data_IF_667656943690
#
_entry.id   IF_667656943690
#
_cell.length_a   1.000
_cell.length_b   1.000
_cell.length_c   1.000
_cell.angle_alpha   90.00
_cell.angle_beta   90.00
_cell.angle_gamma   90.00
#
_symmetry.space_group_name_H-M   'P 1'
#
loop_
_entity.id
_entity.type
_entity.pdbx_description
1 polymer ?
#
# COMPACT_ATOMS: atom_id res chain seq x y z
N UNK A 1 25.30 -13.77 -13.26
CA UNK A 1 23.67 -14.21 -12.72
C UNK A 1 22.85 -13.82 -13.37
N UNK A 2 21.94 -14.74 -12.89
CA UNK A 2 20.14 -14.32 -12.98
C UNK A 2 19.47 -13.14 -12.38
N UNK A 3 19.28 -12.16 -12.73
CA UNK A 3 18.37 -11.05 -11.97
C UNK A 3 17.39 -11.62 -11.55
N UNK A 4 16.79 -11.19 -9.87
CA UNK A 4 15.92 -11.76 -9.33
C UNK A 4 14.42 -11.26 -10.77
N UNK A 5 13.36 -12.00 -10.36
CA UNK A 5 12.28 -11.90 -11.37
C UNK A 5 11.58 -10.48 -10.25
N UNK A 6 11.75 -9.25 -10.77
CA UNK A 6 10.56 -8.44 -9.80
C UNK A 6 9.05 -9.36 -9.83
N UNK A 7 8.72 -8.51 -8.56
CA UNK A 7 7.56 -8.96 -7.98
C UNK A 7 6.82 -7.74 -8.34
N UNK A 8 5.05 -8.24 -8.69
CA UNK A 8 3.60 -7.23 -8.51
C UNK A 8 2.74 -8.19 -7.41
N UNK A 9 2.57 -7.11 -6.71
CA UNK A 9 1.35 -6.76 -6.04
C UNK A 9 0.32 -6.31 -6.12
N UNK A 10 -0.74 -7.17 -5.77
CA UNK A 10 -2.31 -7.10 -6.39
C UNK A 10 -2.68 -5.92 -5.24
N UNK A 11 -2.35 -4.81 -5.88
CA UNK A 11 -2.91 -3.84 -5.00
C UNK A 11 -4.12 -3.14 -6.20
N UNK A 12 -5.13 -2.86 -5.35
CA UNK A 12 -7.20 -2.39 -5.52
C UNK A 12 -7.03 -1.19 -5.00
N UNK A 13 -7.47 0.02 -5.44
CA UNK A 13 -7.91 1.52 -5.44
C UNK A 13 -9.18 1.58 -5.47
N UNK A 14 -9.68 1.98 -4.62
CA UNK A 14 -10.81 2.19 -4.62
C UNK A 14 -11.17 4.31 -4.01
N UNK A 15 -12.17 4.91 -5.10
CA UNK A 15 -12.24 5.81 -4.67
C UNK A 15 -13.56 6.28 -4.54
N UNK A 16 -14.46 7.12 -3.28
CA UNK A 16 -16.10 6.94 -3.28
C UNK A 16 -16.64 5.84 -4.00
N UNK A 17 -16.02 4.32 -3.27
CA UNK A 17 -16.66 3.17 -3.56
C UNK A 17 -16.13 2.54 -5.08
N UNK A 18 -15.51 3.25 -5.94
CA UNK A 18 -15.73 2.89 -6.80
C UNK A 18 -13.92 2.54 -7.42
N UNK A 19 -14.01 1.60 -8.21
CA UNK A 19 -12.72 1.06 -8.74
C UNK A 19 -11.93 2.50 -9.08
N UNK A 20 -10.57 2.35 -9.24
CA UNK A 20 -9.92 2.94 -9.96
C UNK A 20 -8.40 2.62 -10.39
N UNK A 21 -8.16 3.33 -11.61
CA UNK A 21 -6.86 2.84 -12.08
C UNK A 21 -5.46 2.99 -11.93
N UNK A 22 -4.55 2.24 -11.35
CA UNK A 22 -3.38 2.30 -11.04
C UNK A 22 -2.65 3.19 -12.32
N UNK A 23 -2.33 3.98 -11.90
CA UNK A 23 -1.33 4.79 -12.75
C UNK A 23 0.34 4.04 -12.44
N UNK A 24 0.97 3.80 -11.62
CA UNK A 24 2.82 3.50 -10.89
C UNK A 24 1.83 2.65 -9.92
N UNK A 25 2.85 1.48 -10.13
CA UNK A 25 2.63 0.67 -9.11
C UNK A 25 4.41 -0.17 -8.96
N UNK A 26 5.17 0.39 -8.00
CA UNK A 26 6.54 -0.38 -7.82
C UNK A 26 6.36 -2.12 -8.31
N UNK A 27 7.35 -2.46 -8.82
CA UNK A 27 8.14 -4.08 -8.76
C UNK A 27 9.32 -4.52 -7.78
N UNK A 28 9.17 -5.33 -7.25
CA UNK A 28 9.91 -5.36 -6.06
C UNK A 28 10.75 -6.31 -6.20
N UNK A 29 12.44 -6.10 -6.32
CA UNK A 29 13.17 -7.09 -6.06
C UNK A 29 13.64 -7.77 -4.66
N UNK A 30 13.09 -7.41 -3.53
CA UNK A 30 13.46 -8.30 -2.82
C UNK A 30 12.58 -8.62 -2.23
N UNK A 31 12.40 -10.14 -1.66
CA UNK A 31 10.92 -10.85 -0.93
C UNK A 31 10.62 -9.98 0.71
N UNK A 32 11.38 -9.43 1.01
CA UNK A 32 11.38 -8.76 2.45
C UNK A 32 11.29 -7.04 2.62
N UNK A 33 9.69 -6.51 3.18
CA UNK A 33 9.42 -5.58 2.57
C UNK A 33 8.99 -4.54 4.25
N UNK A 34 9.89 -3.78 4.62
CA UNK A 34 9.21 -3.26 5.21
C UNK A 34 7.77 -2.36 5.26
N UNK A 35 6.98 -2.41 6.37
CA UNK A 35 5.41 -1.99 5.99
C UNK A 35 5.31 -0.84 5.77
N UNK A 36 6.50 0.05 6.26
CA UNK A 36 6.37 1.32 5.83
C UNK A 36 7.00 1.99 4.66
N UNK A 37 7.66 0.91 3.90
CA UNK A 37 8.16 1.07 2.25
C UNK A 37 6.77 0.89 1.44
N UNK A 38 5.79 0.06 2.10
CA UNK A 38 4.72 -0.16 1.47
C UNK A 38 3.69 0.96 1.65
N UNK A 39 3.62 1.51 2.65
CA UNK A 39 2.87 2.63 3.24
C UNK A 39 3.16 3.55 2.33
N UNK A 40 4.52 3.75 1.94
CA UNK A 40 4.74 5.21 1.30
C UNK A 40 4.47 4.62 0.10
N UNK A 41 4.79 3.84 -0.38
CA UNK A 41 4.50 3.50 -2.07
C UNK A 41 2.59 3.42 -2.35
N UNK A 42 2.13 3.31 -1.42
CA UNK A 42 0.47 2.95 -1.65
C UNK A 42 0.43 4.87 -1.48
N UNK A 43 0.94 5.17 -0.11
CA UNK A 43 0.40 6.82 -0.52
C UNK A 43 1.49 7.88 -1.96
N UNK A 44 2.18 7.08 -2.09
CA UNK A 44 2.46 7.91 -3.41
C UNK A 44 1.54 7.39 -4.33
N UNK A 45 1.45 6.53 -4.85
CA UNK A 45 0.06 6.60 -5.94
C UNK A 45 -0.88 7.29 -5.52
N UNK A 46 -1.64 6.94 -4.80
CA UNK A 46 -2.64 7.73 -4.07
C UNK A 46 -2.80 9.24 -4.51
N UNK A 47 -1.21 9.96 -3.85
CA UNK A 47 -1.32 11.00 -3.68
C UNK A 47 -1.24 11.45 -5.54
N UNK A 48 -0.57 11.04 -6.41
CA UNK A 48 -0.25 10.82 -7.64
C UNK A 48 -1.41 11.21 -8.86
N UNK A 49 -2.18 10.23 -8.27
CA UNK A 49 -3.56 10.05 -9.30
C UNK A 49 -4.76 10.46 -8.71
N UNK A 50 -5.07 10.55 -7.09
CA UNK A 50 -6.19 10.93 -6.50
C UNK A 50 -5.76 12.42 -5.82
N UNK A 51 -4.40 13.01 -6.03
CA UNK A 51 -4.55 13.87 -5.31
C UNK A 51 -4.62 14.00 -3.46
N UNK A 52 -3.89 12.88 -3.41
CA UNK A 52 -4.82 12.90 -1.78
C UNK A 52 -3.32 13.71 -1.06
N UNK A 53 -4.09 14.72 -0.18
CA UNK A 53 -3.67 15.58 0.37
C UNK A 53 -3.20 16.85 -0.35
N UNK A 54 -3.90 17.29 -1.44
CA UNK A 54 -4.35 18.40 -2.22
C UNK A 54 -4.97 18.97 -1.44
N UNK A 55 -6.53 18.76 -0.86
CA UNK A 55 -7.43 19.67 -0.60
C UNK A 55 -7.10 19.69 0.54
N UNK A 56 -8.17 20.81 0.93
CA UNK A 56 -8.12 21.03 2.66
C UNK A 56 -8.57 20.10 3.10
N UNK A 57 -10.07 19.46 2.69
CA UNK A 57 -10.44 18.07 2.83
C UNK A 57 -9.51 17.10 3.45
N UNK A 58 -9.12 16.54 4.51
CA UNK A 58 -8.68 15.59 4.40
C UNK A 58 -9.46 14.17 3.88
N UNK A 59 -9.23 14.00 2.94
CA UNK A 59 -10.58 13.01 2.28
C UNK A 59 -9.62 11.85 3.19
N UNK A 60 -11.05 11.58 4.17
CA UNK A 60 -10.52 9.91 4.89
C UNK A 60 -10.48 9.29 4.09
N UNK A 61 -10.17 7.73 4.87
CA UNK A 61 -9.74 6.63 3.85
C UNK A 61 -8.55 5.86 4.54
N UNK A 62 -8.47 4.38 4.08
CA UNK A 62 -6.79 3.52 4.79
C UNK A 62 -6.53 2.77 3.97
N UNK A 63 -5.75 1.89 3.74
CA UNK A 63 -5.18 0.86 3.46
C UNK A 63 -4.85 -0.19 4.07
N UNK A 64 -5.06 -1.67 3.47
CA UNK A 64 -5.30 -2.86 4.10
C UNK A 64 -4.25 -3.89 3.77
N UNK A 65 -3.50 -4.60 4.22
CA UNK A 65 -2.59 -5.43 3.28
C UNK A 65 -3.07 -6.56 4.49
N UNK A 66 -3.36 -7.76 3.58
CA UNK A 66 -4.21 -8.71 3.44
C UNK A 66 -3.22 -9.87 3.47
N UNK A 67 -2.97 -10.53 4.76
CA UNK A 67 -1.40 -11.73 4.48
C UNK A 67 -2.57 -12.93 4.39
N UNK A 68 -1.46 -14.00 3.25
CA UNK A 68 -1.75 -15.35 3.35
C UNK A 68 -2.78 -16.12 4.62
N UNK A 69 -1.63 -15.85 5.79
CA UNK A 69 -1.87 -16.71 7.21
C UNK A 69 -3.27 -15.95 7.87
N UNK A 70 -4.08 -15.00 7.25
CA UNK A 70 -5.54 -14.10 7.12
C UNK A 70 -4.62 -12.97 8.60
N UNK A 71 -3.67 -12.65 8.52
CA UNK A 71 -2.98 -11.46 9.15
C UNK A 71 -3.03 -10.47 8.57
N UNK A 72 -3.40 -9.14 9.01
CA UNK A 72 -3.57 -7.75 8.57
C UNK A 72 -2.93 -6.62 9.10
N UNK A 73 -2.55 -5.62 8.34
CA UNK A 73 -1.79 -4.38 8.33
C UNK A 73 -2.81 -3.26 8.04
N UNK A 74 -3.16 -2.28 8.56
CA UNK A 74 -3.63 -1.23 7.94
C UNK A 74 -3.38 0.04 8.62
N UNK A 75 -3.59 0.70 8.29
CA UNK A 75 -3.45 2.25 8.15
C UNK A 75 -4.31 3.50 7.70
N UNK A 76 -4.71 4.18 8.59
CA UNK A 76 -6.02 5.51 8.20
C UNK A 76 -5.23 6.24 7.70
N UNK A 77 -5.67 6.62 6.25
CA UNK A 77 -4.58 7.81 5.45
C UNK A 77 -4.61 9.45 5.69
N UNK A 78 -5.85 9.89 6.77
CA UNK A 78 -5.91 11.15 7.60
C UNK A 78 -4.85 11.38 8.63
N UNK A 79 -3.88 10.14 8.69
CA UNK A 79 -3.31 10.14 9.59
C UNK A 79 -1.79 10.29 9.59
N UNK A 80 -0.64 10.71 10.12
CA UNK A 80 0.83 10.35 9.90
C UNK A 80 0.99 8.74 9.82
N UNK A 81 1.30 8.07 9.21
CA UNK A 81 1.50 6.24 9.40
C UNK A 81 2.78 6.21 10.73
N UNK A 82 2.07 5.83 12.10
CA UNK A 82 3.49 5.34 12.85
C UNK A 82 3.67 4.21 12.88
N UNK A 83 4.96 4.02 11.87
CA UNK A 83 5.67 2.59 12.05
C UNK A 83 5.85 2.57 13.49
N UNK A 84 5.89 1.53 14.20
CA UNK A 84 6.39 0.75 14.84
C UNK A 84 8.19 -0.67 14.44
N UNK A 85 8.77 0.14 14.69
CA UNK A 85 10.53 -0.11 13.89
C UNK A 85 10.26 -1.64 14.76
N UNK A 86 9.55 -1.94 15.67
CA UNK A 86 9.85 -3.56 16.08
C UNK A 86 9.11 -4.26 15.90
N UNK A 87 8.60 -4.13 14.78
CA UNK A 87 7.86 -4.59 13.56
C UNK A 87 8.27 -5.50 12.75
N UNK A 88 9.11 -6.92 12.46
CA UNK A 88 10.21 -7.55 11.48
C UNK A 88 9.56 -7.17 10.48
N UNK A 89 9.84 -7.03 8.97
CA UNK A 89 9.40 -7.06 7.69
C UNK A 89 8.83 -7.54 7.19
N UNK A 90 7.68 -7.83 6.23
CA UNK A 90 6.84 -8.60 5.83
C UNK A 90 7.66 -9.32 4.50
N UNK A 91 7.25 -10.27 4.58
CA UNK A 91 7.28 -11.52 3.18
C UNK A 91 6.14 -10.94 2.26
N UNK A 92 6.71 -10.86 0.94
CA UNK A 92 5.86 -9.86 -0.21
C UNK A 92 5.41 -11.65 -0.77
N UNK A 93 5.54 -12.56 -0.59
CA UNK A 93 5.20 -13.68 -1.45
C UNK A 93 4.16 -14.06 -0.31
N UNK A 94 3.98 -13.45 1.27
CA UNK A 94 2.95 -13.77 1.70
C UNK A 94 1.54 -13.01 1.68
N UNK A 95 1.53 -11.56 0.98
CA UNK A 95 0.74 -11.25 0.48
C UNK A 95 -0.41 -11.50 -0.34
N UNK A 96 -1.37 -11.29 0.31
CA UNK A 96 -2.90 -11.98 -0.15
C UNK A 96 -3.45 -10.87 -1.49
N UNK A 97 -3.72 -9.97 -0.39
CA UNK A 97 -4.21 -8.75 -0.87
C UNK A 97 -3.78 -6.86 -0.56
N UNK A 98 -3.81 -6.33 -1.75
CA UNK A 98 -3.58 -4.66 -0.74
C UNK A 98 -4.48 -4.46 -1.51
N UNK A 99 -5.44 -3.57 -0.23
CA UNK A 99 -6.26 -2.50 -0.73
C UNK A 99 -6.68 -1.22 -0.23
N UNK A 100 -6.84 -0.54 -0.96
CA UNK A 100 -7.00 1.11 -0.77
C UNK A 100 -7.78 1.84 -0.69
N UNK A 101 -8.35 2.76 -0.28
CA UNK A 101 -9.71 3.32 0.02
C UNK A 101 -9.80 4.59 0.72
N UNK A 102 -10.14 5.68 -0.77
CA UNK A 102 -10.56 6.80 -0.44
C UNK A 102 -11.81 7.59 0.20
N UNK A 103 -11.91 8.30 0.45
CA UNK A 103 -13.96 8.38 0.57
C UNK A 103 -13.98 10.00 0.08
#
# INVERSE_FOLDING_TARGET
>A
EKLPTPIELPLKVKVHGKDSPLKYWPKFDKKQLAISTLDFEIRHQLTQIHGLYRSSDKTGGYWKITMNDGSTYQSDLSKKFEYNTEKPPINIDEIKTIEAEIN
#
